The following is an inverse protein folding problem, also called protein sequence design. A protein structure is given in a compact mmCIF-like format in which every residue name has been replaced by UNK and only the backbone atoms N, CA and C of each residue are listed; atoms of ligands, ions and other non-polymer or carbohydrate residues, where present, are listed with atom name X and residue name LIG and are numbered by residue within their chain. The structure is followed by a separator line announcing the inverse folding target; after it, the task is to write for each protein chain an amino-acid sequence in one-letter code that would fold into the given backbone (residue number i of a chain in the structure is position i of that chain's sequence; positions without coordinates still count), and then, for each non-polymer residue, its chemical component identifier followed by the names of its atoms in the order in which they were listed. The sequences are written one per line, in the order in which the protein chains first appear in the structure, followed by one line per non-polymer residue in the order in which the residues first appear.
data_IF_680927510744
#
_entry.id   IF_680927510744
#
_cell.length_a   1.000
_cell.length_b   1.000
_cell.length_c   1.000
_cell.angle_alpha   90.00
_cell.angle_beta   90.00
_cell.angle_gamma   90.00
#
_symmetry.space_group_name_H-M   'P 1'
#
loop_
_entity.id
_entity.type
_entity.pdbx_description
1 polymer ?
#
# COMPACT_ATOMS: atom_id res chain seq x y z
N UNK A 1 49.35 -4.91 10.83
CA UNK A 1 48.28 -5.18 10.20
C UNK A 1 47.23 -5.33 10.88
N UNK A 2 46.40 -4.54 10.65
CA UNK A 2 44.63 -4.27 11.33
C UNK A 2 43.99 -4.47 10.05
N UNK A 3 43.18 -5.72 10.87
CA UNK A 3 41.89 -5.76 10.07
C UNK A 3 40.87 -4.95 9.37
N UNK A 4 40.43 -4.77 8.40
CA UNK A 4 39.42 -3.65 8.20
C UNK A 4 38.23 -4.38 8.72
N UNK A 5 37.52 -3.71 9.91
CA UNK A 5 36.02 -3.69 10.12
C UNK A 5 35.47 -3.32 9.43
N UNK A 6 34.92 -3.85 8.05
CA UNK A 6 33.68 -4.37 6.59
C UNK A 6 32.57 -3.89 8.00
N UNK A 7 32.00 -2.79 8.14
CA UNK A 7 30.58 -3.23 9.00
C UNK A 7 29.46 -3.18 7.84
N UNK A 8 29.36 -4.40 7.54
CA UNK A 8 28.10 -4.68 6.39
C UNK A 8 26.80 -4.19 7.22
N UNK A 9 26.46 -2.74 6.79
CA UNK A 9 25.59 -2.50 7.33
C UNK A 9 24.38 -2.74 6.34
N UNK A 10 23.68 -3.84 7.31
CA UNK A 10 22.35 -4.34 6.65
C UNK A 10 21.35 -3.43 6.62
N UNK A 11 20.89 -3.22 5.57
CA UNK A 11 20.15 -2.17 5.74
C UNK A 11 18.53 -2.98 5.82
N UNK A 12 18.08 -2.84 6.83
CA UNK A 12 16.71 -3.58 6.92
C UNK A 12 15.97 -2.94 6.28
N UNK A 13 15.25 -4.25 5.29
CA UNK A 13 14.44 -3.99 4.28
C UNK A 13 13.25 -3.59 5.51
N UNK A 14 11.92 -2.56 5.09
CA UNK A 14 11.18 -2.15 6.43
C UNK A 14 10.23 -3.55 5.52
N UNK A 15 9.84 -4.49 6.72
CA UNK A 15 9.19 -5.57 6.65
C UNK A 15 7.35 -4.55 6.21
N UNK A 16 7.21 -5.67 5.31
CA UNK A 16 5.89 -5.21 4.73
C UNK A 16 4.84 -5.18 6.04
N UNK A 17 3.52 -4.49 6.08
CA UNK A 17 2.27 -4.71 6.82
C UNK A 17 2.01 -5.95 6.30
N UNK A 18 1.36 -6.96 7.77
CA UNK A 18 0.36 -8.14 7.34
C UNK A 18 -0.99 -7.55 6.94
N UNK A 19 -1.38 -7.07 6.84
CA UNK A 19 -2.61 -6.33 6.26
C UNK A 19 -2.26 -5.92 5.26
N UNK A 20 -1.78 -6.37 4.24
CA UNK A 20 -1.71 -5.89 3.25
C UNK A 20 -0.87 -7.37 2.20
N UNK A 21 0.07 -8.09 3.25
CA UNK A 21 0.20 -9.57 2.62
C UNK A 21 -0.54 -11.20 2.73
N UNK A 22 -1.49 -10.69 3.93
CA UNK A 22 -1.87 -11.57 4.30
C UNK A 22 -3.53 -12.13 3.52
N UNK A 23 -3.25 -13.05 2.92
CA UNK A 23 -4.21 -13.51 1.31
C UNK A 23 -5.88 -14.26 2.43
N UNK A 24 -5.58 -14.72 3.58
CA UNK A 24 -6.61 -14.76 4.05
C UNK A 24 -7.65 -13.85 4.57
N UNK A 25 -7.64 -12.57 4.43
CA UNK A 25 -8.36 -11.14 4.47
C UNK A 25 -8.49 -10.60 3.04
N UNK A 26 -8.99 -11.08 2.18
CA UNK A 26 -8.90 -9.92 0.84
C UNK A 26 -9.46 -8.64 0.72
N UNK A 27 -10.59 -8.70 1.60
CA UNK A 27 -10.89 -7.18 2.25
C UNK A 27 -10.27 -6.23 2.85
N UNK A 28 -9.60 -6.78 3.90
CA UNK A 28 -8.52 -6.21 4.52
C UNK A 28 -7.39 -5.37 3.56
N UNK A 29 -6.82 -6.42 2.95
CA UNK A 29 -6.17 -6.25 1.93
C UNK A 29 -6.81 -5.27 1.06
N UNK A 30 -7.91 -5.26 0.00
CA UNK A 30 -8.16 -4.41 -0.82
C UNK A 30 -8.37 -2.94 0.25
N UNK A 31 -8.49 -2.31 1.21
CA UNK A 31 -8.55 -1.43 1.46
C UNK A 31 -7.41 -0.77 1.92
N UNK A 32 -6.79 -1.80 2.70
CA UNK A 32 -5.16 -1.37 3.06
C UNK A 32 -4.27 -0.97 1.92
N UNK A 33 -4.21 -1.87 1.08
CA UNK A 33 -3.41 -0.97 -0.62
C UNK A 33 -4.36 0.13 -1.10
N UNK A 34 -5.39 0.33 -1.08
CA UNK A 34 -5.99 1.41 -1.58
C UNK A 34 -5.57 2.79 -0.80
N UNK A 35 -5.64 2.56 0.59
CA UNK A 35 -5.02 3.57 1.93
C UNK A 35 -3.32 4.45 1.53
N UNK A 36 -2.99 3.04 0.96
CA UNK A 36 -1.93 3.18 1.51
C UNK A 36 -1.05 3.60 -0.24
N UNK A 37 -1.62 3.26 -1.34
CA UNK A 37 -1.45 4.31 -2.26
C UNK A 37 -2.18 5.57 -2.30
N UNK A 38 -3.48 5.85 -1.40
CA UNK A 38 -3.62 7.06 -1.40
C UNK A 38 -2.72 7.87 -0.63
N UNK A 39 -2.01 7.37 0.19
CA UNK A 39 -1.34 8.17 0.81
C UNK A 39 -0.25 9.32 -0.02
N UNK A 40 0.64 7.66 -0.90
CA UNK A 40 1.66 7.77 -1.88
C UNK A 40 1.14 8.79 -3.05
N UNK A 41 0.12 8.94 -3.51
CA UNK A 41 -0.45 9.91 -4.31
C UNK A 41 -0.44 11.07 -3.79
N UNK A 42 -0.38 11.59 -2.94
CA UNK A 42 -0.59 12.48 -1.98
C UNK A 42 0.88 13.10 -1.56
N UNK A 43 2.14 12.12 -1.61
CA UNK A 43 3.33 12.55 -0.92
C UNK A 43 4.23 12.51 -2.79
N UNK A 44 3.64 12.38 -3.77
CA UNK A 44 4.40 12.70 -4.92
C UNK A 44 4.53 13.21 -5.92
N UNK A 45 5.47 14.17 -6.58
CA UNK A 45 4.81 15.01 -8.02
C UNK A 45 3.62 14.88 -8.43
N UNK A 46 2.85 15.33 -9.20
CA UNK A 46 2.19 15.19 -10.34
C UNK A 46 1.86 13.98 -11.14
N UNK A 47 3.45 14.13 -11.99
CA UNK A 47 3.86 13.01 -12.94
C UNK A 47 3.54 11.90 -12.30
N UNK A 48 3.90 11.28 -11.40
CA UNK A 48 4.07 10.15 -10.41
C UNK A 48 3.06 9.58 -10.52
N UNK A 49 1.66 10.28 -10.18
CA UNK A 49 0.48 9.77 -9.93
C UNK A 49 -0.48 8.51 -10.91
N UNK A 50 -0.53 9.28 -11.92
CA UNK A 50 -0.98 8.48 -12.55
C UNK A 50 -1.48 6.54 -12.60
N UNK A 51 0.15 5.90 -12.70
CA UNK A 51 0.51 4.88 -11.98
C UNK A 51 -0.28 4.00 -11.09
N UNK A 52 -0.39 5.08 -9.96
CA UNK A 52 -0.36 5.35 -8.54
C UNK A 52 -2.07 4.95 -8.42
N UNK A 53 -2.55 6.28 -8.89
CA UNK A 53 -4.06 6.29 -9.31
C UNK A 53 -4.90 4.97 -9.82
N UNK A 54 -4.19 4.64 -10.78
CA UNK A 54 -4.91 3.27 -11.45
C UNK A 54 -4.61 2.00 -10.45
N UNK A 55 -3.75 1.68 -9.38
CA UNK A 55 -3.40 0.86 -9.11
C UNK A 55 -4.45 0.84 -7.62
N UNK A 56 -4.97 2.27 -6.86
CA UNK A 56 -5.59 2.69 -5.83
C UNK A 56 -7.13 1.86 -6.65
N UNK A 57 -7.63 2.50 -7.61
CA UNK A 57 -8.55 2.22 -7.77
C UNK A 57 -8.85 0.92 -8.79
N UNK A 58 -8.06 0.00 -8.68
CA UNK A 58 -8.29 -1.41 -8.96
C UNK A 58 -8.26 -2.54 -7.61
N UNK A 59 -7.72 -1.39 -6.37
CA UNK A 59 -7.99 -2.16 -5.18
C UNK A 59 -9.38 -1.72 -5.02
N UNK A 60 -9.66 -0.51 -5.08
CA UNK A 60 -11.08 -0.22 -4.89
C UNK A 60 -12.55 -1.00 -5.50
N UNK A 61 -11.76 -1.43 -6.56
CA UNK A 61 -12.59 -2.11 -7.55
C UNK A 61 -12.49 -3.42 -6.73
N UNK A 62 -11.80 -4.39 -6.40
CA UNK A 62 -12.20 -5.59 -5.51
C UNK A 62 -12.87 -5.31 -4.52
N UNK A 63 -12.84 -4.17 -3.59
CA UNK A 63 -13.31 -3.87 -2.18
C UNK A 63 -14.64 -3.85 -2.30
N UNK A 64 -15.43 -2.97 -3.73
CA UNK A 64 -16.81 -2.99 -4.42
C UNK A 64 -17.39 -4.12 -4.95
N UNK A 65 -16.29 -5.19 -4.87
CA UNK A 65 -17.27 -6.53 -5.38
C UNK A 65 -17.93 -6.96 -4.83
N UNK A 66 -17.18 -6.79 -3.36
CA UNK A 66 -17.53 -7.55 -2.02
C UNK A 66 -18.24 -6.91 -1.06
N UNK A 67 -18.33 -5.42 -1.10
CA UNK A 67 -19.33 -4.34 -0.32
C UNK A 67 -19.92 -3.80 -1.64
N UNK A 68 -21.00 -3.22 -0.76
CA UNK A 68 -21.92 -1.72 -1.44
C UNK A 68 -20.65 -0.96 -1.11
N UNK A 69 -20.53 0.67 -2.56
CA UNK A 69 -20.09 1.34 -2.59
C UNK A 69 -19.96 2.25 -1.05
N UNK A 70 -20.99 2.28 -0.48
CA UNK A 70 -20.72 3.00 0.63
C UNK A 70 -19.86 2.43 1.77
N UNK A 71 -20.21 1.69 1.83
CA UNK A 71 -19.36 0.05 2.82
C UNK A 71 -17.91 1.08 2.27
N UNK A 72 -17.76 0.55 1.40
CA UNK A 72 -16.19 0.72 0.69
C UNK A 72 -15.71 1.72 1.12
N UNK A 73 -16.54 3.33 0.43
CA UNK A 73 -15.97 4.40 1.25
C UNK A 73 -16.08 4.48 2.17
N UNK A 74 -16.53 4.14 2.86
CA UNK A 74 -16.43 4.35 4.86
C UNK A 74 -15.13 3.88 5.30
N UNK A 75 -15.03 2.18 4.38
CA UNK A 75 -13.57 1.53 4.96
C UNK A 75 -12.76 2.26 4.59
N UNK A 76 -12.36 2.86 3.73
CA UNK A 76 -11.62 3.30 2.87
C UNK A 76 -10.97 4.76 3.69
N UNK A 77 -12.13 5.66 3.74
CA UNK A 77 -11.69 6.89 5.10
C UNK A 77 -11.00 6.43 6.33
N UNK A 78 -11.95 5.42 7.07
CA UNK A 78 -11.08 5.37 8.70
C UNK A 78 -10.26 4.30 8.32
N UNK A 79 -9.67 3.64 7.40
CA UNK A 79 -8.42 3.08 6.99
C UNK A 79 -6.97 3.95 6.59
N UNK A 80 -7.80 5.15 5.75
CA UNK A 80 -7.08 6.20 5.62
C UNK A 80 -6.24 7.28 6.57
N UNK A 81 -7.09 7.25 7.49
CA UNK A 81 -7.06 7.87 9.29
C UNK A 81 -6.53 7.24 9.99
N UNK A 82 -6.39 6.46 9.89
CA UNK A 82 -5.30 5.25 10.66
C UNK A 82 -4.29 5.44 10.35
N UNK A 83 -3.77 4.84 9.01
CA UNK A 83 -2.28 4.92 8.69
C UNK A 83 -1.66 6.24 8.14
N UNK A 84 -2.20 7.28 8.86
CA UNK A 84 -1.45 8.64 8.39
C UNK A 84 -0.55 8.51 9.47
N UNK A 85 -0.12 7.87 10.71
CA UNK A 85 0.62 7.62 11.56
C UNK A 85 1.94 6.48 10.99
N UNK A 86 1.90 5.94 10.23
CA UNK A 86 2.72 4.73 9.44
C UNK A 86 3.93 5.40 9.30
N UNK A 87 5.11 5.03 9.74
CA UNK A 87 6.56 5.74 9.12
C UNK A 87 6.22 5.93 7.82
N UNK A 88 6.83 7.05 7.25
CA UNK A 88 7.20 7.25 5.79
C UNK A 88 7.73 6.33 4.97
N UNK A 89 9.03 5.97 5.47
CA UNK A 89 9.28 4.90 5.00
C UNK A 89 8.48 3.29 4.56
N UNK A 90 7.95 3.06 5.61
CA UNK A 90 6.92 1.96 5.52
C UNK A 90 5.65 1.98 4.31
N UNK A 91 5.27 3.36 4.51
CA UNK A 91 4.02 3.62 3.21
C UNK A 91 4.45 3.20 2.27
N UNK A 92 6.10 3.52 1.84
CA UNK A 92 6.35 4.10 0.43
C UNK A 92 6.68 2.53 -0.10
N UNK A 93 6.98 1.97 1.08
CA UNK A 93 7.21 0.13 0.94
C UNK A 93 5.92 -0.32 0.40
N UNK A 94 4.75 -0.20 1.43
CA UNK A 94 3.80 -0.82 1.20
C UNK A 94 2.50 -0.71 -0.18
N UNK A 95 2.68 0.74 -0.36
CA UNK A 95 2.26 1.74 -1.38
C UNK A 95 3.09 0.97 -2.79
N UNK A 96 4.32 0.63 -2.91
CA UNK A 96 5.56 -0.11 -3.99
C UNK A 96 4.55 -1.58 -3.85
N UNK A 97 4.76 -2.32 -2.95
CA UNK A 97 3.94 -3.02 -3.11
C UNK A 97 3.06 -3.61 -3.65
N UNK A 98 1.90 -2.75 -3.42
CA UNK A 98 0.30 -2.75 -3.45
C UNK A 98 -0.04 -2.20 -5.36
N UNK A 99 1.13 -1.46 -5.57
CA UNK A 99 1.37 -1.08 -6.85
C UNK A 99 1.71 -2.12 -7.54
N UNK A 100 2.59 -3.32 -7.45
CA UNK A 100 2.83 -4.21 -8.33
C UNK A 100 1.77 -5.76 -7.83
N UNK A 101 1.10 -5.29 -6.84
CA UNK A 101 0.17 -6.18 -6.63
C UNK A 101 -1.36 -5.85 -7.03
N UNK A 102 -1.55 -4.57 -7.45
CA UNK A 102 -2.96 -4.62 -7.87
C UNK A 102 -3.85 -5.42 -8.76
N UNK A 103 -4.72 -5.57 -8.33
CA UNK A 103 -5.51 -6.48 -9.01
C UNK A 103 -6.30 -6.49 -10.49
N UNK A 104 -5.60 -7.23 -11.63
CA UNK A 104 -5.82 -6.87 -12.75
C UNK A 104 -7.36 -6.50 -13.21
N UNK A 105 -7.53 -6.28 -14.57
CA UNK A 105 -9.12 -6.08 -15.05
C UNK A 105 -8.96 -7.71 -15.60
N UNK A 106 -9.89 -8.94 -15.08
CA UNK A 106 -9.99 -9.72 -15.83
C UNK A 106 -10.41 -9.15 -16.65
N UNK A 107 -10.25 -9.46 -17.88
CA UNK A 107 -11.04 -9.51 -19.35
C UNK A 107 -11.89 -10.73 -19.31
#
# INVERSE_FOLDING_TARGET
MAPMLAALLLAATPALPSDITDRSDPEGRAVNCAAYLGHEINAVPRAARPPLIAAMRAWRADLERRRTKDEADQYFASTFAVLRDTPPRTRRAAAAYCRAHAPGRRR
#
